data_IF_180788216446
#
_entry.id   IF_180788216446
#
_cell.length_a   1.000
_cell.length_b   1.000
_cell.length_c   1.000
_cell.angle_alpha   90.00
_cell.angle_beta   90.00
_cell.angle_gamma   90.00
#
_symmetry.space_group_name_H-M   'P 1'
#
loop_
_entity.id
_entity.type
_entity.pdbx_description
1 polymer ?
#
# COMPACT_ATOMS: atom_id res chain seq x y z
N UNK A 1 9.51 12.60 -3.19
CA UNK A 1 9.17 11.90 -2.40
C UNK A 1 7.96 11.22 -2.51
N UNK A 2 8.52 9.72 -2.39
CA UNK A 2 7.15 8.86 -2.54
C UNK A 2 6.24 9.53 -1.19
N UNK A 3 4.39 9.22 -1.41
CA UNK A 3 4.05 9.49 -0.38
C UNK A 3 4.01 8.77 0.61
N UNK A 4 4.24 7.72 0.66
CA UNK A 4 5.00 6.66 1.74
C UNK A 4 5.69 7.14 3.12
N UNK A 5 6.76 7.91 2.26
CA UNK A 5 8.22 8.71 2.77
C UNK A 5 7.37 10.04 3.43
N UNK A 6 6.96 10.43 2.62
CA UNK A 6 5.73 11.84 3.74
C UNK A 6 5.40 11.08 4.93
N UNK A 7 4.15 10.40 4.46
CA UNK A 7 3.48 10.06 5.59
C UNK A 7 4.39 9.26 7.00
N UNK A 8 5.58 9.14 6.51
CA UNK A 8 6.08 7.95 7.62
C UNK A 8 7.29 9.22 8.03
N UNK A 9 6.88 10.71 7.95
CA UNK A 9 7.57 12.00 8.52
C UNK A 9 7.08 12.41 9.38
N UNK A 10 5.44 12.08 9.26
CA UNK A 10 4.72 12.54 10.36
C UNK A 10 5.19 12.52 11.57
N UNK A 11 4.03 13.69 12.49
CA UNK A 11 3.80 13.30 14.31
C UNK A 11 3.59 12.02 14.84
N UNK A 12 3.74 11.94 15.39
CA UNK A 12 2.75 10.16 16.73
C UNK A 12 1.26 10.51 16.49
N UNK A 13 0.72 11.76 15.87
CA UNK A 13 -0.92 11.72 16.64
C UNK A 13 -1.24 10.75 15.15
N UNK A 14 -0.72 11.23 14.03
CA UNK A 14 -1.08 10.92 12.41
C UNK A 14 -0.86 9.65 12.33
N UNK A 15 0.01 8.93 13.09
CA UNK A 15 0.47 7.72 12.96
C UNK A 15 -0.48 6.79 13.30
N UNK A 16 -1.31 7.14 14.53
CA UNK A 16 -2.72 6.36 15.03
C UNK A 16 -3.64 6.81 14.34
N UNK A 17 -3.63 7.51 12.80
CA UNK A 17 -4.85 7.62 12.08
C UNK A 17 -4.20 6.37 11.28
N UNK A 18 -3.07 6.36 10.48
CA UNK A 18 -2.24 5.46 9.70
C UNK A 18 -2.45 3.68 10.17
N UNK A 19 -2.50 3.95 11.36
CA UNK A 19 -2.73 2.79 12.41
C UNK A 19 -4.43 1.88 11.86
N UNK A 20 -5.23 2.95 12.52
CA UNK A 20 -6.68 2.59 12.25
C UNK A 20 -7.15 2.52 10.35
N UNK A 21 -6.18 3.50 10.27
CA UNK A 21 -6.23 3.21 8.41
C UNK A 21 -6.19 1.76 7.84
N UNK A 22 -4.72 1.44 8.47
CA UNK A 22 -4.53 -0.03 7.84
C UNK A 22 -4.79 -1.42 8.74
N UNK A 23 -5.41 -1.33 9.69
CA UNK A 23 -6.24 -2.56 10.46
C UNK A 23 -7.32 -2.87 9.75
N UNK A 24 -7.83 -2.10 8.67
CA UNK A 24 -8.93 -2.83 8.11
C UNK A 24 -7.88 -3.58 6.93
N UNK A 25 -8.69 -4.68 6.35
CA UNK A 25 -8.81 -5.84 5.64
C UNK A 25 -8.92 -5.01 4.32
N UNK A 26 -7.61 -5.24 3.25
CA UNK A 26 -7.29 -5.08 2.17
C UNK A 26 -5.95 -4.46 1.56
N UNK A 27 -5.17 -3.83 2.03
CA UNK A 27 -3.94 -4.17 2.22
C UNK A 27 -2.80 -3.89 2.86
N UNK A 28 -2.52 -4.92 3.59
CA UNK A 28 -0.93 -4.95 4.54
C UNK A 28 -0.40 -3.95 4.55
N UNK A 29 0.22 -3.06 5.72
CA UNK A 29 0.95 -2.00 5.86
C UNK A 29 2.55 -2.50 5.62
N UNK A 30 2.76 -3.57 5.51
CA UNK A 30 4.11 -4.32 5.01
C UNK A 30 4.06 -4.20 3.46
N UNK A 31 2.90 -4.73 2.61
CA UNK A 31 2.89 -4.24 1.28
C UNK A 31 2.67 -2.87 1.10
N UNK A 32 2.18 -2.06 1.36
CA UNK A 32 2.25 -0.45 1.41
C UNK A 32 3.92 -0.69 1.68
N UNK A 33 4.87 -1.18 2.80
CA UNK A 33 5.60 -0.18 2.37
C UNK A 33 7.14 -0.59 1.93
N UNK A 34 6.99 -2.16 1.98
CA UNK A 34 8.12 -2.79 0.68
C UNK A 34 8.01 -2.62 -0.70
N UNK A 35 6.60 -2.17 -1.11
CA UNK A 35 5.76 -2.04 -2.64
C UNK A 35 5.57 -0.37 -3.01
N UNK A 36 6.13 0.12 -1.71
CA UNK A 36 5.45 1.76 -2.03
C UNK A 36 5.97 2.48 -3.75
N UNK A 37 6.75 1.97 -3.80
CA UNK A 37 7.73 2.74 -5.21
C UNK A 37 6.76 2.25 -6.23
N UNK A 38 6.41 0.70 -6.32
CA UNK A 38 5.74 0.21 -7.19
C UNK A 38 4.73 0.69 -7.13
N UNK A 39 3.47 0.74 -6.16
CA UNK A 39 2.51 0.76 -5.87
C UNK A 39 2.07 2.07 -6.18
N UNK A 40 2.97 3.48 -5.89
CA UNK A 40 2.33 4.61 -5.96
C UNK A 40 2.10 5.39 -7.91
N UNK A 41 3.25 4.53 -8.56
CA UNK A 41 3.49 4.73 -10.10
C UNK A 41 2.14 3.88 -11.21
N UNK A 42 1.79 3.19 -10.23
CA UNK A 42 0.10 2.56 -11.19
C UNK A 42 -1.10 3.53 -11.44
N UNK A 43 -1.42 3.57 -12.03
CA UNK A 43 -3.12 4.20 -12.75
C UNK A 43 -4.00 3.37 -12.10
N UNK A 44 -4.01 3.53 -10.53
CA UNK A 44 -5.40 2.70 -9.92
C UNK A 44 -7.00 2.84 -9.79
N UNK A 45 -6.99 4.24 -10.53
CA UNK A 45 -8.25 4.85 -10.73
C UNK A 45 -8.51 4.35 -11.78
N UNK A 46 -7.80 3.86 -13.24
CA UNK A 46 -8.17 3.45 -14.26
C UNK A 46 -8.27 2.00 -14.16
N UNK A 47 -7.45 1.29 -13.34
CA UNK A 47 -7.71 -0.32 -12.82
C UNK A 47 -8.78 -0.76 -12.36
N UNK A 48 -9.30 0.19 -11.63
CA UNK A 48 -10.39 0.45 -10.90
C UNK A 48 -12.38 -0.25 -11.92
N UNK A 49 -11.81 0.23 -13.24
CA UNK A 49 -12.61 0.13 -14.19
C UNK A 49 -12.32 -0.76 -15.22
N UNK A 50 -11.02 -0.69 -15.79
CA UNK A 50 -10.07 -1.30 -16.65
C UNK A 50 -10.36 -2.51 -16.40
N UNK A 51 -10.42 -4.06 -16.72
CA UNK A 51 -10.72 -5.36 -16.07
C UNK A 51 -8.95 -5.73 -16.59
N UNK A 52 -8.77 -5.26 -17.81
CA UNK A 52 -7.39 -5.90 -18.23
C UNK A 52 -6.33 -5.13 -17.72
N UNK A 53 -6.40 -3.86 -17.42
CA UNK A 53 -5.35 -3.68 -16.74
C UNK A 53 -5.14 -3.94 -15.38
N UNK A 54 -6.36 -4.06 -14.31
CA UNK A 54 -6.18 -4.62 -13.36
C UNK A 54 -5.82 -5.83 -13.33
N UNK A 55 -6.17 -6.56 -14.12
CA UNK A 55 -5.50 -8.09 -13.77
C UNK A 55 -3.92 -7.96 -14.28
N UNK A 56 -3.33 -7.32 -15.40
CA UNK A 56 -1.91 -7.16 -15.19
C UNK A 56 -1.10 -6.53 -14.00
N UNK A 57 -1.79 -5.33 -13.21
CA UNK A 57 -1.31 -4.79 -12.27
C UNK A 57 -1.71 -5.85 -10.77
N UNK A 58 -2.54 -6.54 -11.06
CA UNK A 58 -2.71 -7.84 -10.24
C UNK A 58 -1.92 -8.91 -10.00
N UNK A 59 -1.47 -9.01 -11.55
CA UNK A 59 0.31 -10.41 -11.85
C UNK A 59 1.14 -9.77 -11.36
N UNK A 60 1.48 -8.43 -11.78
CA UNK A 60 2.59 -7.77 -11.06
C UNK A 60 3.09 -7.62 -9.92
N UNK A 61 1.84 -7.34 -9.26
CA UNK A 61 1.67 -6.95 -7.52
C UNK A 61 2.05 -8.57 -6.85
N UNK A 62 1.65 -9.74 -7.30
CA UNK A 62 1.95 -11.23 -6.70
C UNK A 62 3.39 -11.29 -7.14
N UNK A 63 4.37 -11.16 -8.54
CA UNK A 63 5.50 -11.36 -8.85
C UNK A 63 6.31 -10.39 -7.80
N UNK A 64 6.11 -8.88 -7.88
CA UNK A 64 6.63 -8.19 -6.85
C UNK A 64 7.11 -8.91 -5.61
N UNK A 65 5.75 -9.13 -4.75
CA UNK A 65 5.93 -10.30 -3.54
C UNK A 65 6.90 -11.37 -3.82
N UNK A 66 6.79 -11.89 -4.40
CA UNK A 66 8.57 -13.47 -4.91
C UNK A 66 9.22 -12.64 -4.55
N UNK A 67 9.61 -11.51 -5.88
CA UNK A 67 10.62 -10.92 -5.58
C UNK A 67 11.12 -10.46 -3.96
N UNK A 68 10.07 -9.59 -3.68
CA UNK A 68 10.23 -9.32 -2.12
C UNK A 68 10.65 -10.72 -0.89
N UNK A 69 9.95 -11.77 -0.83
CA UNK A 69 10.13 -12.78 -0.45
C UNK A 69 11.43 -13.71 -0.97
N UNK A 70 11.84 -13.36 -1.94
CA UNK A 70 13.43 -13.91 -2.32
C UNK A 70 14.71 -13.19 -1.68
N UNK A 71 14.19 -11.90 -1.71
CA UNK A 71 15.16 -11.21 -0.72
C UNK A 71 15.47 -11.39 0.86
N UNK A 72 13.92 -11.49 0.82
CA UNK A 72 14.20 -11.80 2.58
C UNK A 72 14.48 -13.17 2.77
N UNK A 73 14.62 -14.32 2.04
CA UNK A 73 15.27 -15.59 2.38
C UNK A 73 16.54 -15.06 2.05
N UNK A 74 17.19 -14.56 1.11
CA UNK A 74 18.80 -13.78 1.74
C UNK A 74 19.18 -13.09 2.69
N UNK A 75 18.20 -12.47 3.12
CA UNK A 75 18.31 -11.29 4.52
C UNK A 75 18.29 -12.34 5.66
N UNK A 76 17.66 -13.45 5.85
CA UNK A 76 17.67 -14.35 6.74
C UNK A 76 16.06 -14.28 7.80
N UNK A 77 15.36 -13.19 7.18
CA UNK A 77 14.82 -12.03 7.84
C UNK A 77 13.65 -13.41 8.24
N UNK A 78 13.21 -14.16 8.59
CA UNK A 78 12.21 -15.35 8.91
C UNK A 78 10.85 -14.53 9.05
N UNK A 79 10.75 -13.72 9.90
CA UNK A 79 9.20 -13.18 9.93
C UNK A 79 8.66 -12.42 8.95
N UNK A 80 9.55 -11.83 7.72
CA UNK A 80 9.56 -10.90 7.21
C UNK A 80 8.90 -12.11 6.06
N UNK A 81 9.59 -13.01 5.53
CA UNK A 81 9.51 -14.37 4.52
C UNK A 81 7.96 -14.62 4.67
N UNK A 82 7.42 -15.32 6.26
CA UNK A 82 6.71 -15.27 6.52
C UNK A 82 4.95 -14.95 5.95
N UNK A 83 5.25 -13.73 6.52
CA UNK A 83 4.21 -12.03 6.22
C UNK A 83 4.07 -12.44 4.76
N UNK A 84 4.82 -11.97 4.24
CA UNK A 84 5.00 -11.54 2.68
C UNK A 84 4.31 -13.33 1.84
N UNK A 85 4.71 -14.13 2.16
CA UNK A 85 4.08 -15.53 1.76
C UNK A 85 2.92 -15.18 2.43
N UNK A 86 2.12 -14.81 3.55
CA UNK A 86 0.97 -14.91 4.08
C UNK A 86 0.06 -14.30 3.17
N UNK A 87 0.61 -12.89 2.97
CA UNK A 87 -0.03 -11.35 2.22
C UNK A 87 -0.31 -12.09 0.79
N UNK A 88 0.74 -12.83 -0.02
CA UNK A 88 0.85 -12.77 -1.29
C UNK A 88 -0.73 -13.98 -1.23
N UNK A 89 -0.82 -15.22 -0.45
CA UNK A 89 -2.10 -15.97 -0.76
C UNK A 89 -3.36 -15.04 -0.04
N UNK A 90 -3.27 -14.29 0.88
CA UNK A 90 -4.27 -12.86 0.70
C UNK A 90 -5.24 -12.21 0.04
N UNK A 91 -4.02 -12.40 -1.18
CA UNK A 91 -4.19 -11.34 -2.32
C UNK A 91 -4.74 -12.39 -3.62
N UNK A 92 -5.01 -13.39 -3.10
CA UNK A 92 -5.26 -14.74 -4.41
C UNK A 92 -7.45 -14.52 -4.23
N UNK A 93 -7.35 -13.86 -3.20
CA UNK A 93 -8.78 -13.59 -3.56
C UNK A 93 -9.89 -12.81 -4.08
N UNK A 94 -8.23 -12.18 -5.17
CA UNK A 94 -8.79 -10.76 -5.95
C UNK A 94 -8.61 -11.53 -7.34
N UNK A 95 -8.11 -13.07 -7.51
CA UNK A 95 -8.40 -13.40 -8.43
C UNK A 95 -9.19 -13.29 -9.54
N UNK A 96 -10.62 -13.24 -9.30
CA UNK A 96 -12.29 -13.33 -10.49
C UNK A 96 -12.19 -11.76 -10.35
N UNK A 97 -11.85 -10.64 -9.26
CA UNK A 97 -12.23 -9.60 -9.19
C UNK A 97 -11.21 -8.57 -8.94
N UNK A 98 -10.08 -8.87 -9.97
CA UNK A 98 -8.96 -7.73 -9.54
C UNK A 98 -9.42 -6.34 -9.27
N UNK A 99 -10.00 -5.70 -10.55
CA UNK A 99 -10.89 -3.95 -10.45
C UNK A 99 -11.04 -3.76 -8.41
N UNK A 100 -11.92 -5.14 -8.16
CA UNK A 100 -12.07 -4.69 -6.81
C UNK A 100 -10.67 -4.17 -5.75
N UNK A 101 -9.38 -4.87 -6.19
CA UNK A 101 -8.36 -4.95 -5.43
C UNK A 101 -7.94 -3.23 -5.95
N UNK A 102 -7.90 -2.81 -7.01
CA UNK A 102 -7.56 -1.66 -7.91
C UNK A 102 -8.45 -0.73 -6.89
N UNK A 103 -9.52 -0.74 -6.62
CA UNK A 103 -10.56 -0.02 -6.00
C UNK A 103 -9.94 0.28 -4.65
N UNK A 104 -9.28 -0.80 -4.07
CA UNK A 104 -9.04 -0.89 -2.65
C UNK A 104 -7.83 0.03 -2.32
N UNK A 105 -7.03 -0.40 -3.02
CA UNK A 105 -6.12 0.52 -3.32
C UNK A 105 -5.75 1.70 -3.55
N UNK A 106 -6.48 2.48 -4.59
CA UNK A 106 -6.71 3.30 -4.75
C UNK A 106 -7.57 4.32 -3.71
N UNK A 107 -8.45 3.57 -2.93
CA UNK A 107 -8.90 4.01 -1.92
C UNK A 107 -7.97 4.58 -0.55
N UNK A 108 -7.08 3.31 -0.48
CA UNK A 108 -5.95 3.30 0.45
C UNK A 108 -5.39 5.25 0.16
N UNK A 109 -4.89 5.28 -0.93
CA UNK A 109 -3.76 6.18 -1.21
C UNK A 109 -4.70 7.49 -1.00
N UNK A 110 -5.75 7.71 -1.49
CA UNK A 110 -6.57 8.90 -1.29
C UNK A 110 -6.44 8.97 0.18
N UNK A 111 -6.82 7.87 0.87
CA UNK A 111 -6.91 7.93 2.27
C UNK A 111 -5.75 8.71 3.11
N UNK A 112 -4.58 8.04 2.41
CA UNK A 112 -2.93 8.58 2.71
C UNK A 112 -2.85 10.27 2.43
N UNK A 113 -4.10 10.64 1.60
CA UNK A 113 -3.35 12.12 1.26
C UNK A 113 -4.39 13.44 1.72
N UNK A 114 -5.84 12.68 2.25
CA UNK A 114 -5.99 13.06 3.47
C UNK A 114 -5.65 12.94 4.34
N UNK A 115 -4.88 12.46 4.62
CA UNK A 115 -4.27 12.71 5.94
C UNK A 115 -2.59 13.47 5.91
N UNK A 116 -2.50 13.44 5.25
CA UNK A 116 -1.06 14.28 4.43
C UNK A 116 -1.45 15.53 4.23
N UNK A 117 -2.77 15.97 3.95
CA UNK A 117 -3.24 17.39 3.79
C UNK A 117 -3.59 18.18 5.42
N UNK A 118 -3.95 17.49 5.73
CA UNK A 118 -4.05 17.45 7.52
C UNK A 118 -3.63 17.53 8.21
N UNK A 119 -2.20 16.97 7.99
CA UNK A 119 -0.96 17.52 8.57
C UNK A 119 -0.30 18.66 8.41
N UNK A 120 -0.65 19.25 6.81
CA UNK A 120 0.08 20.24 5.98
C UNK A 120 -0.85 21.43 6.65
N UNK A 121 -1.50 21.27 6.90
CA UNK A 121 -3.00 22.39 7.45
C UNK A 121 -2.94 22.83 8.54
N UNK A 122 -2.73 21.67 9.87
CA UNK A 122 -2.31 21.80 10.87
C UNK A 122 -0.93 22.62 10.92
N UNK A 123 -0.01 22.28 10.33
CA UNK A 123 1.13 22.67 10.22
C UNK A 123 1.53 24.58 9.91
N UNK A 124 0.63 25.15 8.62
CA UNK A 124 0.41 26.53 8.54
C UNK A 124 -0.37 26.83 9.51
N UNK A 125 -1.41 26.38 9.95
CA UNK A 125 -2.28 27.12 11.39
C UNK A 125 -1.33 27.30 12.68
N UNK A 126 -0.45 26.46 12.79
CA UNK A 126 0.87 27.06 13.87
C UNK A 126 2.12 27.62 14.15
N UNK A 127 1.88 28.29 12.88
CA UNK A 127 3.18 28.98 12.03
C UNK A 127 2.82 30.44 11.82
N UNK A 128 1.25 31.04 12.46
CA UNK A 128 0.78 32.02 11.82
C UNK A 128 0.48 33.07 13.45
#
# INVERSE_FOLDING_TARGET
>A
MAQWDRLRQLSATYWQQLHELYDRDGLPMDVRHYLSAWIEKQEWERAARDYGLAMVLYQVLLENLDIQHSRFVQEESFLQQHNIRRYKQSFQRYQDEPCALASTIQWFLEKEKEILNSADLNLTRTSG
#
